data_IF_838204005993
#
_entry.id   IF_838204005993
#
_cell.length_a   1.000
_cell.length_b   1.000
_cell.length_c   1.000
_cell.angle_alpha   90.00
_cell.angle_beta   90.00
_cell.angle_gamma   90.00
#
_symmetry.space_group_name_H-M   'P 1'
#
loop_
_entity.id
_entity.type
_entity.pdbx_description
1 polymer ?
#
# COMPACT_ATOMS: atom_id res chain seq x y z
N UNK A 1 0.40 -12.34 -40.51
CA UNK A 1 -0.27 -11.31 -40.11
C UNK A 1 -1.28 -11.96 -38.52
N UNK A 2 -2.05 -13.08 -38.34
CA UNK A 2 -3.22 -13.41 -37.43
C UNK A 2 -2.43 -14.06 -36.59
N UNK A 3 -1.08 -14.67 -36.46
CA UNK A 3 0.18 -15.02 -35.39
C UNK A 3 0.34 -13.67 -34.27
N UNK A 4 0.72 -12.77 -35.71
CA UNK A 4 1.23 -11.21 -34.40
C UNK A 4 0.46 -11.14 -33.89
N UNK A 5 -1.12 -10.92 -34.42
CA UNK A 5 -1.78 -10.25 -34.15
C UNK A 5 -2.84 -11.04 -32.33
N UNK A 6 -2.21 -11.66 -32.12
CA UNK A 6 -2.56 -13.16 -31.09
C UNK A 6 -1.70 -12.95 -30.21
N UNK A 7 -0.50 -12.97 -30.56
CA UNK A 7 0.74 -12.50 -29.85
C UNK A 7 1.27 -11.44 -28.86
N UNK A 8 0.05 -9.81 -29.91
CA UNK A 8 0.43 -9.16 -28.97
C UNK A 8 -1.19 -8.75 -28.47
N UNK A 9 -1.96 -9.29 -28.52
CA UNK A 9 -3.50 -9.46 -27.52
C UNK A 9 -3.04 -10.15 -26.17
N UNK A 10 -2.27 -11.71 -26.22
CA UNK A 10 -1.59 -12.38 -25.37
C UNK A 10 -0.19 -11.45 -24.44
N UNK A 11 0.30 -10.75 -24.98
CA UNK A 11 1.56 -9.82 -24.30
C UNK A 11 0.68 -8.21 -23.90
N UNK A 12 -0.42 -8.13 -24.25
CA UNK A 12 -1.03 -6.67 -23.77
C UNK A 12 -1.87 -7.25 -22.46
N UNK A 13 -0.92 -7.15 -21.51
CA UNK A 13 -1.28 -7.76 -20.19
C UNK A 13 -2.46 -6.31 -19.68
N UNK A 14 -3.41 -6.71 -19.66
CA UNK A 14 -4.35 -5.93 -19.24
C UNK A 14 -4.20 -4.63 -17.80
N UNK A 15 -2.94 -5.33 -17.23
CA UNK A 15 -2.63 -4.57 -15.58
C UNK A 15 -1.96 -3.14 -15.81
N UNK A 16 -2.31 -2.69 -16.32
CA UNK A 16 -2.05 -1.31 -16.21
C UNK A 16 -3.48 -0.79 -16.30
N UNK A 17 -4.83 -0.97 -15.88
CA UNK A 17 -5.47 -0.54 -15.38
C UNK A 17 -5.09 0.66 -14.33
N UNK A 18 -5.13 1.76 -14.55
CA UNK A 18 -5.34 2.97 -13.74
C UNK A 18 -6.46 2.19 -12.72
N UNK A 19 -6.07 2.32 -12.08
CA UNK A 19 -6.77 2.36 -10.87
C UNK A 19 -6.76 3.78 -10.01
N UNK A 20 -7.62 4.22 -10.30
CA UNK A 20 -7.90 5.70 -9.34
C UNK A 20 -7.20 5.65 -8.51
N UNK A 21 -6.35 6.46 -8.19
CA UNK A 21 -5.09 6.48 -7.00
C UNK A 21 -5.87 6.34 -6.14
N UNK A 22 -6.35 5.13 -5.68
CA UNK A 22 -7.00 4.94 -4.01
C UNK A 22 -6.58 5.90 -3.18
N UNK A 23 -7.32 5.87 -1.96
CA UNK A 23 -7.08 6.64 -0.63
C UNK A 23 -5.50 5.53 -0.31
N UNK A 24 -5.14 4.39 -0.64
CA UNK A 24 -4.38 3.60 -0.76
C UNK A 24 -3.06 3.75 -1.37
N UNK A 25 -1.82 4.16 -0.55
CA UNK A 25 -0.29 4.44 -1.21
C UNK A 25 0.46 3.54 -1.01
N UNK A 26 1.17 2.38 -2.14
CA UNK A 26 2.06 1.95 -1.65
C UNK A 26 3.24 2.13 -1.30
N UNK A 27 4.05 1.99 -0.59
CA UNK A 27 5.51 2.25 0.05
C UNK A 27 6.11 1.14 0.11
N UNK A 28 7.37 1.42 -0.44
CA UNK A 28 8.61 -0.21 -0.85
C UNK A 28 9.57 0.81 -0.47
N UNK A 29 10.55 -0.02 0.00
CA UNK A 29 11.87 -0.23 0.77
C UNK A 29 12.55 -0.91 1.01
N UNK A 30 14.04 -1.82 0.11
CA UNK A 30 14.61 -2.92 0.33
C UNK A 30 13.62 -3.77 0.16
N UNK A 31 13.09 -3.86 -0.36
CA UNK A 31 12.11 -5.42 -0.51
C UNK A 31 10.70 -5.97 0.54
N UNK A 32 10.89 -4.85 1.42
CA UNK A 32 9.98 -4.41 2.45
C UNK A 32 8.46 -3.47 1.61
N UNK A 33 7.76 -3.29 1.67
CA UNK A 33 6.19 -2.56 0.94
C UNK A 33 5.35 -2.63 2.04
N UNK A 34 4.77 -1.46 2.65
CA UNK A 34 3.60 -1.15 3.88
C UNK A 34 2.60 -0.08 2.62
N UNK A 35 1.22 -0.11 3.10
CA UNK A 35 0.03 0.67 2.36
C UNK A 35 -0.26 1.59 3.31
N UNK A 36 -0.22 3.38 2.68
CA UNK A 36 -0.47 4.47 3.91
C UNK A 36 -1.91 4.41 3.09
N UNK A 37 -2.57 4.62 3.66
CA UNK A 37 -4.38 4.86 3.77
C UNK A 37 -4.15 6.45 4.16
N UNK A 38 -4.44 7.62 3.36
CA UNK A 38 -5.07 8.80 3.26
C UNK A 38 -6.25 9.27 4.07
N UNK A 39 -7.38 8.32 4.01
CA UNK A 39 -8.40 8.49 4.60
C UNK A 39 -8.45 9.05 6.38
N UNK A 40 -9.09 9.92 6.29
CA UNK A 40 -9.03 10.63 7.47
C UNK A 40 -10.26 10.19 8.56
N UNK A 41 -9.87 8.78 8.88
CA UNK A 41 -10.94 8.13 9.58
C UNK A 41 -10.80 7.73 11.11
N UNK A 42 -11.45 7.58 12.24
CA UNK A 42 -11.39 7.04 13.25
C UNK A 42 -10.54 5.82 13.60
N UNK A 43 -9.83 5.61 14.89
CA UNK A 43 -8.94 3.78 14.86
C UNK A 43 -9.60 3.03 14.19
N UNK A 44 -11.02 2.79 14.76
CA UNK A 44 -11.30 1.53 14.31
C UNK A 44 -11.95 1.45 12.56
N UNK A 45 -12.29 2.15 12.36
CA UNK A 45 -12.87 2.75 10.65
C UNK A 45 -11.53 2.00 10.14
N UNK A 46 -10.37 2.97 11.00
CA UNK A 46 -8.70 2.47 9.88
C UNK A 46 -8.66 1.15 10.19
N UNK A 47 -8.68 0.47 11.01
CA UNK A 47 -8.28 -1.12 11.59
C UNK A 47 -9.21 -2.18 10.53
N UNK A 48 -10.11 -1.61 9.90
CA UNK A 48 -11.13 -2.46 9.40
C UNK A 48 -10.80 -2.46 8.04
N UNK A 49 -10.54 -1.35 7.36
CA UNK A 49 -9.93 -0.69 6.20
C UNK A 49 -8.62 -1.70 5.89
N UNK A 50 -7.89 -1.68 6.77
CA UNK A 50 -6.77 -2.79 6.68
C UNK A 50 -7.07 -3.83 6.47
N UNK A 51 -8.23 -4.43 7.66
CA UNK A 51 -8.51 -5.82 7.72
C UNK A 51 -9.39 -6.08 6.25
N UNK A 52 -10.13 -5.33 5.74
CA UNK A 52 -11.11 -5.78 4.62
C UNK A 52 -9.54 -5.60 3.07
N UNK A 53 -8.11 -5.29 3.65
CA UNK A 53 -7.37 -5.76 2.21
C UNK A 53 -6.71 -6.49 2.78
N UNK A 54 -6.60 -8.19 3.94
CA UNK A 54 -6.21 -8.78 3.94
C UNK A 54 -4.89 -8.71 5.21
N UNK A 55 -5.20 -7.28 5.55
CA UNK A 55 -4.21 -6.96 6.04
C UNK A 55 -4.50 -6.42 7.61
N UNK A 56 -3.14 -6.05 8.46
CA UNK A 56 -3.55 -4.89 9.40
C UNK A 56 -2.92 -3.61 9.29
N UNK A 57 -3.60 -2.90 10.85
CA UNK A 57 -2.49 -1.51 11.08
C UNK A 57 -0.93 -1.86 11.23
N UNK A 58 0.23 -1.24 10.90
CA UNK A 58 1.33 -1.17 10.72
C UNK A 58 1.91 -1.72 12.63
N UNK A 59 2.68 -2.81 12.61
CA UNK A 59 3.20 -2.45 14.11
C UNK A 59 4.62 -2.29 13.70
N UNK A 60 5.08 -1.23 14.85
CA UNK A 60 6.39 -0.46 14.73
C UNK A 60 7.78 -1.86 15.25
N UNK A 61 7.98 -2.76 14.59
CA UNK A 61 9.25 -2.88 14.56
C UNK A 61 10.36 -2.50 14.33
N UNK A 62 11.69 -2.28 15.11
CA UNK A 62 12.57 -1.15 15.14
C UNK A 62 13.85 -0.95 14.37
N UNK A 63 13.95 -2.67 14.30
CA UNK A 63 14.89 -2.90 12.91
C UNK A 63 14.92 -2.92 11.66
N UNK A 64 13.38 -3.40 11.47
CA UNK A 64 13.00 -3.66 9.59
C UNK A 64 12.66 -2.56 9.40
N UNK A 65 11.57 -1.84 10.04
CA UNK A 65 11.12 -0.68 9.31
C UNK A 65 11.87 0.50 9.13
N UNK A 66 13.18 0.83 9.49
CA UNK A 66 13.80 2.28 9.67
C UNK A 66 13.92 2.63 8.10
N UNK A 67 14.29 2.00 7.16
CA UNK A 67 14.43 1.98 5.95
C UNK A 67 13.34 2.53 5.49
N UNK A 68 11.87 1.98 5.52
CA UNK A 68 10.64 2.43 4.95
C UNK A 68 10.21 3.57 5.88
N UNK A 69 10.59 4.04 6.81
CA UNK A 69 10.67 5.17 7.54
C UNK A 69 11.06 6.57 7.10
N UNK A 70 12.76 6.09 6.41
CA UNK A 70 13.42 7.28 5.58
C UNK A 70 12.23 7.82 4.48
N UNK A 71 11.64 6.59 3.70
CA UNK A 71 10.73 6.86 2.79
C UNK A 71 9.67 7.20 3.02
N UNK A 72 8.42 7.00 4.01
CA UNK A 72 7.75 7.56 4.53
C UNK A 72 7.66 9.13 4.59
N UNK A 73 8.61 9.43 5.24
CA UNK A 73 8.73 10.65 5.59
C UNK A 73 8.98 11.95 4.46
N UNK A 74 8.97 11.18 3.20
CA UNK A 74 9.13 11.82 1.97
C UNK A 74 8.03 11.73 1.08
N UNK A 75 7.27 10.60 1.24
CA UNK A 75 6.22 10.17 0.26
C UNK A 75 4.90 10.42 1.68
N UNK A 76 4.44 10.50 2.53
CA UNK A 76 3.49 10.64 3.08
C UNK A 76 3.79 11.59 4.66
N UNK A 77 2.58 12.93 4.62
CA UNK A 77 3.11 13.90 5.46
C UNK A 77 1.75 13.75 6.32
N UNK A 78 1.69 13.97 7.32
CA UNK A 78 0.37 13.99 8.46
C UNK A 78 0.60 13.28 9.72
N UNK A 79 -0.17 12.74 10.87
CA UNK A 79 -0.43 11.69 11.69
C UNK A 79 -1.45 11.04 11.14
N UNK A 80 -0.69 9.43 11.33
CA UNK A 80 -1.08 8.03 10.33
C UNK A 80 -1.43 7.36 12.09
N UNK A 81 -2.61 6.64 11.53
CA UNK A 81 -2.97 5.20 12.90
C UNK A 81 -2.05 3.96 12.35
N UNK A 82 -1.65 3.74 13.55
CA UNK A 82 -0.61 2.08 13.70
C UNK A 82 -1.01 1.47 14.61
N UNK A 83 -1.07 0.23 14.67
CA UNK A 83 -1.50 -1.17 15.49
C UNK A 83 -0.72 -0.78 16.56
N UNK A 84 -0.66 0.07 17.52
CA UNK A 84 -0.65 0.26 19.21
C UNK A 84 -1.80 0.53 19.67
N UNK A 85 -2.00 -0.87 20.57
CA UNK A 85 -3.39 -1.06 21.17
C UNK A 85 -2.42 -0.70 22.86
N UNK A 86 -2.85 0.09 23.79
CA UNK A 86 -2.92 0.49 25.30
C UNK A 86 -3.22 -0.74 25.84
N UNK A 87 -2.84 -1.56 27.03
CA UNK A 87 -3.48 -2.83 27.89
C UNK A 87 -4.68 -1.48 28.62
#
# INVERSE_FOLDING_TARGET
MILVSVLVLLLADPGLGSRRAGPCLPVCSGGECITVNRDRVDFKTAEEACRNQTGVLLTLQSQNHQKIFDVLTKQAFGNFWIGLRLP
#
